data_IF_822487640151
#
_entry.id   IF_822487640151
#
_cell.length_a   1.000
_cell.length_b   1.000
_cell.length_c   1.000
_cell.angle_alpha   90.00
_cell.angle_beta   90.00
_cell.angle_gamma   90.00
#
_symmetry.space_group_name_H-M   'P 1'
#
loop_
_entity.id
_entity.type
_entity.pdbx_description
1 polymer ?
#
# COMPACT_ATOMS: atom_id res chain seq x y z
N UNK A 1 -10.50 11.49 -18.41
CA UNK A 1 -10.19 11.87 -17.00
C UNK A 1 -10.75 10.41 -15.85
N UNK A 2 -12.06 10.29 -16.42
CA UNK A 2 -12.44 9.11 -15.81
C UNK A 2 -11.92 7.74 -15.20
N UNK A 3 -11.15 7.42 -16.55
CA UNK A 3 -10.06 6.14 -16.26
C UNK A 3 -9.09 6.00 -15.65
N UNK A 4 -8.60 7.23 -15.20
CA UNK A 4 -7.45 7.69 -14.13
C UNK A 4 -8.13 7.71 -13.05
N UNK A 5 -9.11 8.39 -12.66
CA UNK A 5 -9.76 7.63 -11.46
C UNK A 5 -10.54 6.12 -11.16
N UNK A 6 -10.56 5.50 -11.75
CA UNK A 6 -11.03 4.17 -11.66
C UNK A 6 -10.13 3.39 -11.15
N UNK A 7 -8.51 3.57 -11.73
CA UNK A 7 -7.24 3.33 -11.64
C UNK A 7 -7.06 3.22 -10.20
N UNK A 8 -6.95 4.52 -9.59
CA UNK A 8 -7.03 5.16 -8.27
C UNK A 8 -7.91 4.75 -7.28
N UNK A 9 -8.98 4.52 -7.61
CA UNK A 9 -10.47 3.88 -6.25
C UNK A 9 -10.05 2.61 -6.43
N UNK A 10 -9.86 1.59 -7.82
CA UNK A 10 -9.62 0.12 -6.99
C UNK A 10 -8.10 -0.62 -6.48
N UNK A 11 -7.08 0.84 -6.23
CA UNK A 11 -6.25 0.60 -5.21
C UNK A 11 -6.32 0.75 -3.73
N UNK A 12 -7.73 1.11 -3.84
CA UNK A 12 -8.15 1.66 -2.34
C UNK A 12 -6.67 2.76 -1.60
N UNK A 13 -6.50 3.96 -2.42
CA UNK A 13 -5.62 4.67 -1.78
C UNK A 13 -5.59 4.74 -0.53
N UNK A 14 -6.39 4.99 0.71
CA UNK A 14 -6.73 5.02 1.89
C UNK A 14 -5.73 3.99 2.85
N UNK A 15 -6.37 2.79 2.46
CA UNK A 15 -5.46 1.58 2.96
C UNK A 15 -4.01 1.48 2.60
N UNK A 16 -3.55 1.74 1.47
CA UNK A 16 -2.42 2.20 1.00
C UNK A 16 -1.43 3.10 2.00
N UNK A 17 -2.19 3.80 2.45
CA UNK A 17 -1.42 5.17 3.37
C UNK A 17 -1.35 4.15 4.26
N UNK A 18 -2.52 3.83 5.06
CA UNK A 18 -2.46 3.37 6.75
C UNK A 18 -1.23 2.36 6.64
N UNK A 19 -1.04 1.03 5.70
CA UNK A 19 0.23 0.47 6.15
C UNK A 19 0.98 0.78 5.91
N UNK A 20 1.18 1.83 4.81
CA UNK A 20 2.49 2.79 4.48
C UNK A 20 2.90 3.31 6.15
N UNK A 21 2.26 3.38 6.90
CA UNK A 21 2.34 4.26 8.06
C UNK A 21 2.52 3.24 9.47
N UNK A 22 1.70 2.00 9.03
CA UNK A 22 2.62 0.59 10.05
C UNK A 22 4.34 0.29 9.35
N UNK A 23 4.72 0.38 8.42
CA UNK A 23 5.83 -0.36 7.69
C UNK A 23 6.70 1.58 8.47
N UNK A 24 6.62 2.80 8.46
CA UNK A 24 7.11 3.31 8.84
C UNK A 24 7.45 2.98 10.71
N UNK A 25 6.29 3.34 11.68
CA UNK A 25 6.29 2.63 12.82
C UNK A 25 7.38 1.48 12.88
N UNK A 26 7.02 0.00 12.14
CA UNK A 26 8.30 -0.81 12.35
C UNK A 26 9.34 -0.48 12.26
N UNK A 27 9.53 0.20 11.25
CA UNK A 27 11.20 0.85 10.95
C UNK A 27 11.94 1.40 12.08
N UNK A 28 11.02 2.52 12.12
CA UNK A 28 11.81 3.37 13.61
C UNK A 28 11.55 2.77 14.84
N UNK A 29 10.80 1.70 15.42
CA UNK A 29 10.87 0.85 16.64
C UNK A 29 12.21 -0.10 16.07
N UNK A 30 12.80 -0.79 15.29
CA UNK A 30 13.37 -1.89 15.24
C UNK A 30 14.86 -1.27 14.15
N UNK A 31 15.34 -0.26 13.66
CA UNK A 31 16.02 0.11 13.68
C UNK A 31 16.87 1.26 14.19
N UNK A 32 17.69 0.91 15.00
CA UNK A 32 18.48 1.95 16.12
C UNK A 32 19.63 1.58 15.67
N UNK A 33 20.59 2.75 15.75
CA UNK A 33 21.70 3.35 15.85
C UNK A 33 22.28 2.92 14.11
N UNK A 34 21.97 2.84 13.03
CA UNK A 34 21.52 3.08 12.04
C UNK A 34 21.95 4.34 11.54
N UNK A 35 22.87 4.87 10.61
CA UNK A 35 23.16 6.10 9.39
C UNK A 35 21.67 6.73 9.26
N UNK A 36 21.76 8.11 9.27
CA UNK A 36 19.87 8.62 9.20
C UNK A 36 19.83 8.61 7.61
N UNK A 37 21.11 8.47 6.82
CA UNK A 37 20.70 8.29 4.78
C UNK A 37 20.35 6.88 4.64
N UNK A 38 20.47 5.62 5.71
CA UNK A 38 20.20 4.28 5.35
C UNK A 38 18.80 4.05 6.47
N UNK A 39 18.31 4.77 7.35
CA UNK A 39 17.16 5.15 7.51
C UNK A 39 15.65 5.11 6.92
N UNK A 40 16.39 6.53 5.76
CA UNK A 40 15.69 7.27 5.37
C UNK A 40 15.34 6.23 3.80
N UNK A 41 16.27 5.90 3.46
CA UNK A 41 15.82 5.40 2.33
C UNK A 41 15.34 3.53 2.21
N UNK A 42 15.44 3.35 4.33
CA UNK A 42 14.68 2.01 4.45
C UNK A 42 12.91 2.04 4.24
N UNK A 43 12.85 3.59 4.88
CA UNK A 43 12.06 4.29 4.83
C UNK A 43 11.11 4.68 3.33
N UNK A 44 11.99 4.93 3.02
CA UNK A 44 11.08 5.35 1.02
C UNK A 44 11.12 4.23 0.37
N UNK A 45 12.27 3.24 0.72
CA UNK A 45 11.88 1.53 -0.17
C UNK A 45 10.34 0.41 0.32
N UNK A 46 10.94 0.75 2.09
CA UNK A 46 9.51 -0.36 2.83
C UNK A 46 8.07 0.56 2.10
N UNK A 47 7.69 1.82 2.40
CA UNK A 47 6.82 2.40 1.86
C UNK A 47 6.04 2.09 0.49
N UNK A 48 7.20 2.45 -0.79
CA UNK A 48 7.00 2.13 -1.97
C UNK A 48 6.47 0.75 -2.03
N UNK A 49 7.55 -0.29 -1.52
CA UNK A 49 7.28 -1.86 -1.40
C UNK A 49 5.57 -1.95 -0.57
N UNK A 50 5.78 -1.84 -0.05
CA UNK A 50 3.91 -1.85 0.75
C UNK A 50 3.30 -1.45 0.14
N UNK A 51 2.93 0.08 -0.71
CA UNK A 51 2.03 0.52 -1.01
C UNK A 51 1.67 -0.09 -2.84
N UNK A 52 3.28 -0.63 -3.39
CA UNK A 52 2.84 -2.11 -4.90
C UNK A 52 2.57 -3.05 -4.32
N UNK A 53 2.42 -3.68 -3.23
CA UNK A 53 2.04 -5.12 -2.55
C UNK A 53 0.84 -4.83 -2.75
N UNK A 54 0.00 -4.03 -1.21
CA UNK A 54 -0.94 -3.30 -1.20
C UNK A 54 -2.00 -3.93 -2.27
N UNK A 55 -1.52 -2.12 -3.06
CA UNK A 55 -2.41 -2.14 -4.77
C UNK A 55 -2.01 -3.17 -5.16
N UNK A 56 -1.63 -4.33 -5.25
CA UNK A 56 -1.85 -5.12 -6.13
C UNK A 56 -3.00 -6.24 -5.29
N UNK A 57 -2.37 -6.30 -4.17
CA UNK A 57 -3.50 -7.48 -3.35
C UNK A 57 -4.77 -6.80 -3.39
N UNK A 58 -5.27 -5.62 -3.51
CA UNK A 58 -6.43 -4.88 -3.92
C UNK A 58 -7.23 -5.80 -5.14
N UNK A 59 -6.28 -4.86 -6.22
CA UNK A 59 -6.38 -5.25 -7.42
C UNK A 59 -6.94 -6.98 -7.65
N UNK A 60 -5.96 -7.77 -7.45
CA UNK A 60 -6.00 -9.18 -7.44
C UNK A 60 -7.57 -9.53 -6.43
N UNK A 61 -7.77 -8.94 -5.06
CA UNK A 61 -9.05 -9.09 -4.62
C UNK A 61 -10.43 -8.89 -5.23
N UNK A 62 -10.43 -7.86 -5.92
CA UNK A 62 -11.47 -7.33 -6.62
C UNK A 62 -11.66 -8.00 -8.07
N UNK A 63 -10.53 -8.31 -8.59
CA UNK A 63 -10.46 -9.59 -9.96
C UNK A 63 -11.45 -10.76 -9.30
N UNK A 64 -11.23 -11.52 -8.37
CA UNK A 64 -11.47 -12.92 -7.67
C UNK A 64 -13.27 -12.66 -6.92
N UNK A 65 -13.34 -11.44 -6.46
CA UNK A 65 -14.71 -11.06 -6.41
C UNK A 65 -15.42 -9.88 -6.87
N UNK A 66 -15.70 -10.43 -8.22
CA UNK A 66 -15.96 -10.00 -9.33
C UNK A 66 -17.60 -10.28 -9.26
N UNK A 67 -17.77 -11.70 -8.93
CA UNK A 67 -19.15 -12.42 -9.21
C UNK A 67 -19.80 -11.79 -7.58
N UNK A 68 -19.32 -12.11 -6.80
CA UNK A 68 -19.74 -11.65 -5.56
C UNK A 68 -19.95 -9.97 -5.12
N UNK A 69 -18.96 -9.36 -5.51
CA UNK A 69 -19.56 -7.27 -6.13
C UNK A 69 -20.67 -7.67 -6.61
N UNK A 70 -20.86 -8.53 -7.84
CA UNK A 70 -22.32 -7.99 -8.57
C UNK A 70 -23.46 -8.28 -7.66
N UNK A 71 -23.47 -9.23 -6.88
CA UNK A 71 -24.48 -9.31 -5.61
C UNK A 71 -24.95 -8.65 -4.49
N UNK A 72 -23.78 -8.30 -4.30
CA UNK A 72 -23.48 -7.37 -2.46
C UNK A 72 -22.58 -6.17 -2.67
N UNK A 73 -22.12 -5.55 -3.78
CA UNK A 73 -21.57 -4.36 -4.14
C UNK A 73 -22.72 -3.09 -4.23
#
# INVERSE_FOLDING_TARGET
MKLKKAYIEIIRPINCIMGGLTVIIGILNTRSGIPLLNLILNIIIGVLTYILIAGSGMIINDIYDVEIDKISR
#
